data_IF_863504858400
#
_entry.id   IF_863504858400
#
_cell.length_a   1.000
_cell.length_b   1.000
_cell.length_c   1.000
_cell.angle_alpha   90.00
_cell.angle_beta   90.00
_cell.angle_gamma   90.00
#
_symmetry.space_group_name_H-M   'P 1'
#
loop_
_entity.id
_entity.type
_entity.pdbx_description
1 polymer ?
#
# COMPACT_ATOMS: atom_id res chain seq x y z
N UNK A 1 -39.82 -14.33 48.06
CA UNK A 1 -38.85 -14.64 46.85
C UNK A 1 -37.60 -14.13 46.53
N UNK A 2 -36.87 -15.85 46.74
CA UNK A 2 -35.30 -15.24 46.02
C UNK A 2 -35.38 -14.78 44.87
N UNK A 3 -34.07 -14.03 44.70
CA UNK A 3 -34.12 -13.35 43.04
C UNK A 3 -32.94 -14.49 43.03
N UNK A 4 -33.82 -15.23 41.54
CA UNK A 4 -32.37 -16.63 41.01
C UNK A 4 -31.23 -15.71 40.98
N UNK A 5 -29.98 -16.38 41.01
CA UNK A 5 -28.41 -16.08 40.74
C UNK A 5 -28.33 -15.88 39.57
N UNK A 6 -27.87 -14.14 39.13
CA UNK A 6 -27.57 -13.35 37.74
C UNK A 6 -26.23 -14.60 37.54
N UNK A 7 -27.10 -15.57 36.21
CA UNK A 7 -26.21 -16.11 35.60
C UNK A 7 -25.52 -14.79 34.39
N UNK A 8 -24.18 -14.65 34.84
CA UNK A 8 -23.90 -13.75 33.52
C UNK A 8 -23.49 -14.60 32.19
N UNK A 9 -23.50 -16.13 32.06
CA UNK A 9 -23.66 -16.59 31.17
C UNK A 9 -24.90 -16.41 29.99
N UNK A 10 -26.09 -16.56 30.92
CA UNK A 10 -27.50 -16.66 30.29
C UNK A 10 -27.82 -15.22 29.75
N UNK A 11 -27.46 -14.07 30.55
CA UNK A 11 -27.59 -12.62 29.87
C UNK A 11 -26.43 -12.74 28.97
N UNK A 12 -25.95 -12.82 28.81
CA UNK A 12 -25.10 -12.90 27.55
C UNK A 12 -25.82 -13.46 25.97
N UNK A 13 -25.78 -15.18 26.24
CA UNK A 13 -26.75 -15.63 25.40
C UNK A 13 -27.96 -15.29 24.63
N UNK A 14 -29.02 -14.76 25.87
CA UNK A 14 -30.25 -13.78 25.54
C UNK A 14 -29.91 -12.57 24.34
N UNK A 15 -29.11 -11.84 24.73
CA UNK A 15 -28.68 -10.57 24.17
C UNK A 15 -28.04 -10.80 22.98
N UNK A 16 -27.41 -12.32 22.38
CA UNK A 16 -27.25 -12.90 21.55
C UNK A 16 -28.51 -12.95 20.90
N UNK A 17 -29.48 -14.29 21.26
CA UNK A 17 -30.62 -13.99 20.35
C UNK A 17 -31.07 -13.22 20.13
N UNK A 18 -31.33 -11.93 20.65
CA UNK A 18 -32.31 -10.48 20.73
C UNK A 18 -31.70 -9.74 19.13
N UNK A 19 -30.71 -10.16 19.24
CA UNK A 19 -29.61 -9.34 18.43
C UNK A 19 -28.93 -10.29 17.03
N UNK A 20 -29.55 -11.29 17.08
CA UNK A 20 -28.97 -12.29 15.77
C UNK A 20 -30.05 -11.78 14.92
N UNK A 21 -29.70 -12.29 13.63
CA UNK A 21 -30.82 -12.01 12.08
C UNK A 21 -32.07 -12.66 11.92
N UNK A 22 -33.16 -12.47 12.17
CA UNK A 22 -34.36 -12.59 12.37
C UNK A 22 -34.81 -14.03 11.83
N UNK A 23 -34.98 -14.61 12.88
CA UNK A 23 -35.48 -16.36 12.54
C UNK A 23 -34.02 -17.17 12.65
N UNK A 24 -32.97 -17.10 12.77
CA UNK A 24 -31.87 -17.41 12.63
C UNK A 24 -31.57 -18.50 14.04
N UNK A 25 -31.84 -18.24 15.00
CA UNK A 25 -31.72 -18.72 16.21
C UNK A 25 -33.12 -18.97 16.93
N UNK A 26 -34.29 -19.40 16.08
CA UNK A 26 -36.23 -20.09 16.67
C UNK A 26 -35.73 -20.97 17.46
N UNK A 27 -35.10 -22.17 17.23
CA UNK A 27 -35.01 -23.00 18.01
C UNK A 27 -34.34 -22.56 19.53
N UNK A 28 -33.20 -21.97 19.30
CA UNK A 28 -32.48 -21.72 20.76
C UNK A 28 -32.98 -20.81 21.61
N UNK A 29 -34.11 -20.07 20.91
CA UNK A 29 -34.91 -19.27 21.64
C UNK A 29 -36.26 -20.01 22.46
N UNK A 30 -36.10 -21.03 22.08
CA UNK A 30 -37.58 -21.61 22.56
C UNK A 30 -37.38 -22.98 23.60
N UNK A 31 -35.66 -23.14 23.20
CA UNK A 31 -35.18 -24.10 24.56
C UNK A 31 -34.83 -23.08 25.75
N UNK A 32 -34.39 -21.77 25.48
CA UNK A 32 -33.83 -21.16 26.68
C UNK A 32 -35.47 -20.69 27.27
N UNK A 33 -36.72 -20.73 26.11
CA UNK A 33 -37.97 -20.13 27.31
C UNK A 33 -38.44 -21.53 28.13
N UNK A 34 -37.88 -22.91 27.52
CA UNK A 34 -38.06 -23.65 28.09
C UNK A 34 -37.41 -24.07 29.35
N UNK A 35 -36.30 -23.17 29.92
CA UNK A 35 -35.18 -23.40 30.82
C UNK A 35 -34.24 -24.27 30.72
N UNK A 36 -34.31 -24.88 29.26
CA UNK A 36 -32.94 -25.67 29.58
C UNK A 36 -32.14 -24.65 29.12
N UNK A 37 -30.34 -25.42 29.23
CA UNK A 37 -29.40 -25.10 28.77
C UNK A 37 -29.04 -25.33 26.98
N UNK A 38 -29.50 -24.92 25.79
CA UNK A 38 -28.83 -25.42 24.55
C UNK A 38 -27.41 -25.56 23.94
N UNK A 39 -27.28 -26.68 23.39
CA UNK A 39 -26.39 -27.64 23.15
C UNK A 39 -25.71 -26.42 21.99
N UNK A 40 -24.70 -25.59 22.14
CA UNK A 40 -24.10 -24.55 21.23
C UNK A 40 -23.34 -25.00 19.91
N UNK A 41 -24.04 -25.75 18.95
CA UNK A 41 -23.13 -25.48 17.55
C UNK A 41 -22.65 -24.49 17.01
N UNK A 42 -21.76 -24.62 15.99
CA UNK A 42 -20.84 -24.29 15.16
C UNK A 42 -21.83 -23.27 14.32
N UNK A 43 -22.94 -23.57 13.76
CA UNK A 43 -23.79 -22.29 13.07
C UNK A 43 -24.42 -21.03 14.11
N UNK A 44 -24.81 -22.17 15.14
CA UNK A 44 -25.87 -21.16 15.74
C UNK A 44 -24.81 -20.42 16.78
N UNK A 45 -23.26 -20.33 17.18
CA UNK A 45 -22.55 -19.69 17.36
C UNK A 45 -22.25 -18.28 16.41
N UNK A 46 -22.02 -18.99 15.32
CA UNK A 46 -21.70 -17.68 13.88
C UNK A 46 -23.58 -17.34 13.75
N UNK A 47 -24.13 -17.61 14.22
CA UNK A 47 -25.19 -16.69 14.07
C UNK A 47 -25.56 -15.89 15.28
N UNK A 48 -25.44 -16.33 16.59
CA UNK A 48 -24.91 -15.18 17.41
C UNK A 48 -23.90 -13.88 17.44
N UNK A 49 -22.95 -14.91 17.00
CA UNK A 49 -21.06 -13.65 16.88
C UNK A 49 -20.89 -12.94 15.73
N UNK A 50 -21.47 -13.36 14.71
CA UNK A 50 -21.70 -13.08 13.51
C UNK A 50 -20.46 -14.22 12.80
N UNK A 51 -20.39 -13.44 11.20
CA UNK A 51 -19.14 -14.16 10.52
C UNK A 51 -18.20 -13.93 11.02
N UNK A 52 -16.96 -14.77 11.28
CA UNK A 52 -15.50 -14.11 10.96
C UNK A 52 -15.17 -13.35 10.25
N UNK A 53 -14.39 -12.32 10.38
CA UNK A 53 -13.16 -11.69 9.21
C UNK A 53 -12.73 -12.41 7.99
N UNK A 54 -11.86 -13.87 8.86
CA UNK A 54 -11.32 -14.92 7.57
C UNK A 54 -12.17 -15.39 7.19
N UNK A 55 -13.91 -16.04 7.65
CA UNK A 55 -14.70 -16.20 6.58
C UNK A 55 -15.33 -15.25 5.41
N UNK A 56 -15.80 -14.22 6.04
CA UNK A 56 -15.57 -13.14 4.74
C UNK A 56 -14.66 -12.85 4.29
N UNK A 57 -13.61 -12.90 4.17
CA UNK A 57 -12.32 -12.82 3.69
C UNK A 57 -12.50 -14.05 2.24
N UNK A 58 -12.86 -14.90 2.51
CA UNK A 58 -13.19 -16.65 1.91
C UNK A 58 -14.23 -16.13 0.87
N UNK A 59 -15.50 -15.59 1.65
CA UNK A 59 -16.04 -15.41 0.87
C UNK A 59 -16.03 -14.52 0.03
N UNK A 60 -15.66 -13.43 0.30
CA UNK A 60 -15.19 -12.05 -0.96
C UNK A 60 -14.26 -12.97 -1.79
N UNK A 61 -13.03 -13.57 -1.78
CA UNK A 61 -12.43 -14.43 -3.07
C UNK A 61 -13.27 -15.57 -3.82
N UNK A 62 -14.08 -16.16 -2.89
CA UNK A 62 -15.34 -16.92 -3.69
C UNK A 62 -16.20 -16.12 -4.66
N UNK A 63 -16.39 -15.02 -4.65
CA UNK A 63 -17.33 -14.06 -5.53
C UNK A 63 -16.43 -13.97 -6.65
N UNK A 64 -14.70 -13.54 -6.45
CA UNK A 64 -14.35 -12.64 -7.14
C UNK A 64 -13.99 -13.89 -8.30
N UNK A 65 -13.86 -14.98 -7.90
CA UNK A 65 -13.44 -16.13 -8.49
C UNK A 65 -14.65 -16.93 -9.07
N UNK A 66 -15.81 -16.21 -9.18
CA UNK A 66 -17.55 -16.60 -10.03
C UNK A 66 -17.92 -17.76 -9.02
N UNK A 67 -18.27 -18.12 -8.10
CA UNK A 67 -17.83 -19.57 -7.24
C UNK A 67 -18.97 -19.47 -6.61
N UNK A 68 -19.46 -18.27 -6.01
CA UNK A 68 -20.78 -17.87 -4.57
C UNK A 68 -21.45 -16.59 -4.86
N UNK A 69 -22.63 -16.75 -4.53
CA UNK A 69 -23.60 -15.15 -3.72
C UNK A 69 -24.41 -15.62 -2.70
N UNK A 70 -24.59 -15.01 -2.18
CA UNK A 70 -25.84 -14.76 -0.99
C UNK A 70 -25.40 -13.67 -0.45
N UNK A 71 -26.44 -12.46 -1.26
CA UNK A 71 -26.46 -11.37 -1.39
C UNK A 71 -27.43 -10.83 0.10
N UNK A 72 -27.99 -11.26 0.72
CA UNK A 72 -29.00 -10.96 1.65
C UNK A 72 -29.08 -11.37 2.81
N UNK A 73 -28.55 -13.45 3.00
CA UNK A 73 -28.61 -13.75 4.03
C UNK A 73 -29.92 -14.87 3.74
N UNK A 74 -30.02 -14.40 2.18
CA UNK A 74 -32.04 -15.58 2.02
C UNK A 74 -31.34 -16.35 0.89
N UNK A 75 -30.38 -16.89 0.49
CA UNK A 75 -29.89 -17.74 -0.02
C UNK A 75 -30.44 -17.71 -1.31
N UNK A 76 -30.49 -17.20 -2.31
CA UNK A 76 -30.97 -17.79 -3.88
C UNK A 76 -29.48 -18.63 -4.31
N UNK A 77 -29.29 -19.63 -3.72
CA UNK A 77 -28.64 -20.98 -4.41
C UNK A 77 -28.81 -20.89 -6.03
N UNK A 78 -27.83 -20.16 -6.88
CA UNK A 78 -28.13 -20.33 -8.35
C UNK A 78 -28.41 -19.15 -9.31
N UNK A 79 -27.82 -17.66 -8.37
CA UNK A 79 -27.55 -16.87 -9.15
C UNK A 79 -26.72 -16.07 -9.30
N UNK A 80 -26.39 -16.30 -10.71
CA UNK A 80 -24.95 -15.63 -11.81
C UNK A 80 -24.44 -14.75 -10.78
N UNK A 81 -22.86 -14.71 -10.81
CA UNK A 81 -22.32 -13.82 -10.07
C UNK A 81 -22.09 -12.68 -11.09
N UNK A 82 -22.48 -11.49 -10.66
CA UNK A 82 -22.43 -10.40 -11.95
C UNK A 82 -21.10 -9.82 -11.63
N UNK A 83 -20.60 -8.89 -12.61
CA UNK A 83 -19.54 -8.18 -12.24
C UNK A 83 -19.31 -7.37 -11.51
N UNK A 84 -20.81 -6.59 -11.20
CA UNK A 84 -20.97 -5.54 -9.87
C UNK A 84 -20.87 -6.61 -8.63
N UNK A 85 -21.21 -7.41 -8.92
CA UNK A 85 -20.86 -8.40 -7.23
C UNK A 85 -19.31 -8.50 -7.34
N UNK A 86 -18.84 -8.73 -7.87
CA UNK A 86 -17.11 -9.40 -7.99
C UNK A 86 -16.55 -7.79 -7.39
N UNK A 87 -16.98 -6.64 -7.98
CA UNK A 87 -16.11 -5.06 -7.72
C UNK A 87 -16.61 -5.30 -6.67
N UNK A 88 -17.55 -5.06 -5.85
CA UNK A 88 -18.05 -4.92 -4.87
C UNK A 88 -17.20 -5.95 -3.73
N UNK A 89 -17.06 -7.29 -3.90
CA UNK A 89 -16.26 -8.08 -2.95
C UNK A 89 -14.73 -7.72 -2.83
N UNK A 90 -14.46 -7.24 -4.26
CA UNK A 90 -12.89 -6.60 -4.25
C UNK A 90 -13.21 -5.54 -3.11
N UNK A 91 -14.15 -4.79 -3.40
CA UNK A 91 -13.66 -2.94 -2.04
C UNK A 91 -14.35 -3.88 -1.11
N UNK A 92 -14.85 -4.80 -0.59
CA UNK A 92 -15.29 -5.57 0.96
C UNK A 92 -13.79 -6.15 1.30
N UNK A 93 -13.24 -7.04 0.27
CA UNK A 93 -11.57 -7.41 1.02
C UNK A 93 -10.93 -6.62 1.14
N UNK A 94 -11.01 -5.41 0.67
CA UNK A 94 -9.70 -4.27 0.71
C UNK A 94 -9.96 -3.93 1.85
N UNK A 95 -11.28 -3.20 2.45
CA UNK A 95 -11.60 -3.37 3.88
C UNK A 95 -11.18 -4.23 4.68
N UNK A 96 -11.76 -5.03 4.56
CA UNK A 96 -11.22 -6.08 5.02
C UNK A 96 -9.70 -6.17 5.74
N UNK A 97 -9.02 -6.57 4.82
CA UNK A 97 -7.38 -6.09 4.83
C UNK A 97 -6.29 -4.93 5.20
N UNK A 98 -7.60 -3.79 5.65
CA UNK A 98 -6.85 -2.87 6.43
C UNK A 98 -6.61 -3.52 7.80
N UNK A 99 -6.97 -4.36 8.06
CA UNK A 99 -6.80 -4.89 9.98
C UNK A 99 -5.52 -5.84 9.43
N UNK A 100 -4.81 -5.31 10.33
CA UNK A 100 -3.57 -6.25 10.31
C UNK A 100 -3.83 -7.70 10.24
N UNK A 101 -4.11 -7.86 11.55
CA UNK A 101 -4.51 -9.26 11.67
C UNK A 101 -5.36 -10.41 10.46
N UNK A 102 -6.52 -9.71 9.89
CA UNK A 102 -7.23 -10.30 9.01
C UNK A 102 -5.79 -10.02 7.28
N UNK A 103 -5.06 -9.47 6.74
CA UNK A 103 -4.17 -9.22 6.29
C UNK A 103 -3.37 -10.36 6.60
N UNK A 104 -2.55 -10.15 7.57
CA UNK A 104 -1.55 -12.01 7.98
C UNK A 104 -2.58 -12.91 7.88
N UNK A 105 -4.11 -12.99 8.13
CA UNK A 105 -4.62 -14.36 7.75
C UNK A 105 -5.04 -14.81 6.32
N UNK A 106 -4.47 -13.91 5.62
CA UNK A 106 -4.93 -14.19 3.87
C UNK A 106 -3.72 -15.80 3.51
N UNK A 107 -2.48 -15.68 4.44
CA UNK A 107 -2.26 -17.13 4.35
C UNK A 107 -2.12 -17.90 4.62
N UNK A 108 -2.88 -17.92 6.47
CA UNK A 108 -3.42 -19.22 6.49
C UNK A 108 -4.52 -19.77 6.14
N UNK A 109 -5.61 -19.36 5.14
CA UNK A 109 -6.44 -19.37 4.46
C UNK A 109 -6.31 -19.31 3.05
N UNK A 110 -4.65 -19.48 2.60
CA UNK A 110 -4.50 -19.78 1.49
C UNK A 110 -4.78 -18.51 0.04
N UNK A 111 -5.22 -17.52 0.75
CA UNK A 111 -5.89 -16.39 -0.31
C UNK A 111 -4.98 -15.36 -1.39
N UNK A 112 -3.88 -15.47 -0.52
CA UNK A 112 -2.83 -14.72 -1.79
C UNK A 112 -2.74 -15.48 -3.10
N UNK A 113 -2.52 -16.60 -3.49
CA UNK A 113 -2.45 -16.97 -4.52
C UNK A 113 -3.90 -16.47 -5.59
N UNK A 114 -5.32 -16.77 -5.65
CA UNK A 114 -6.09 -16.45 -5.83
C UNK A 114 -6.35 -14.99 -5.88
N UNK A 115 -5.83 -14.11 -5.33
CA UNK A 115 -5.54 -12.44 -5.41
C UNK A 115 -4.59 -12.25 -6.34
N UNK A 116 -3.28 -12.68 -6.15
CA UNK A 116 -2.11 -12.27 -6.94
C UNK A 116 -2.75 -12.92 -8.92
N UNK A 117 -3.07 -14.11 -8.57
CA UNK A 117 -3.35 -14.49 -10.34
C UNK A 117 -4.61 -13.39 -11.05
N UNK A 118 -5.15 -12.46 -10.09
CA UNK A 118 -5.75 -11.35 -11.12
C UNK A 118 -4.51 -10.38 -11.03
N UNK A 119 -3.64 -10.11 -10.83
CA UNK A 119 -2.47 -8.80 -11.13
C UNK A 119 -2.20 -8.99 -12.59
N UNK A 120 -2.58 -10.17 -13.61
CA UNK A 120 -2.41 -10.60 -14.93
C UNK A 120 -3.87 -10.45 -15.77
N UNK A 121 -4.98 -9.72 -14.87
CA UNK A 121 -6.33 -10.17 -15.42
C UNK A 121 -6.53 -8.96 -16.78
N UNK A 122 -7.16 -9.35 -17.93
CA UNK A 122 -7.69 -8.81 -19.09
C UNK A 122 -8.41 -7.57 -18.94
N UNK A 123 -9.30 -7.70 -17.83
CA UNK A 123 -10.28 -6.49 -17.11
C UNK A 123 -9.51 -5.79 -16.23
N UNK A 124 -8.78 -4.14 -16.51
CA UNK A 124 -7.97 -3.45 -16.13
C UNK A 124 -8.71 -2.68 -14.65
N UNK A 125 -9.88 -3.07 -14.41
CA UNK A 125 -10.57 -2.48 -13.01
C UNK A 125 -10.21 -3.72 -12.18
N UNK A 126 -10.10 -4.90 -12.58
CA UNK A 126 -10.03 -6.55 -12.04
C UNK A 126 -8.28 -5.90 -11.45
N UNK A 127 -6.93 -5.94 -12.59
CA UNK A 127 -6.04 -5.55 -12.10
C UNK A 127 -5.91 -4.68 -11.12
N UNK A 128 -6.16 -3.35 -11.34
CA UNK A 128 -6.40 -2.55 -10.43
C UNK A 128 -6.80 -2.34 -9.34
N UNK A 129 -8.15 -3.30 -8.53
CA UNK A 129 -8.15 -3.62 -7.62
C UNK A 129 -7.81 -4.74 -6.38
N UNK A 130 -7.10 -5.81 -7.64
CA UNK A 130 -5.62 -6.53 -6.90
C UNK A 130 -5.07 -6.36 -6.50
N UNK A 131 -3.82 -5.37 -7.23
CA UNK A 131 -3.22 -4.12 -7.07
C UNK A 131 -3.68 -3.51 -5.31
N UNK A 132 -4.79 -2.94 -5.81
CA UNK A 132 -5.35 -2.15 -4.29
C UNK A 132 -5.40 -3.07 -2.85
N UNK A 133 -5.80 -4.18 -2.98
CA UNK A 133 -5.84 -5.22 -2.00
C UNK A 133 -4.75 -5.80 -1.67
N UNK A 134 -3.83 -6.03 -2.92
CA UNK A 134 -2.65 -6.12 -2.25
C UNK A 134 -1.52 -5.30 -1.45
N UNK A 135 -1.42 -3.95 -2.21
CA UNK A 135 -1.05 -3.23 -1.48
C UNK A 135 -1.22 -2.71 0.05
N UNK A 136 -2.38 -2.43 0.29
CA UNK A 136 -3.39 -2.44 1.65
C UNK A 136 -2.95 -3.43 2.69
N UNK A 137 -2.88 -5.22 2.19
CA UNK A 137 -2.70 -5.85 3.00
C UNK A 137 -1.76 -6.05 3.21
N UNK A 138 -0.17 -5.26 2.51
CA UNK A 138 1.47 -5.64 3.03
C UNK A 138 1.65 -4.25 3.51
N UNK A 139 0.77 -2.81 3.48
CA UNK A 139 0.99 -1.53 3.80
C UNK A 139 1.53 -1.97 5.57
N UNK A 140 2.79 -1.47 5.54
CA UNK A 140 3.66 -0.98 7.16
C UNK A 140 3.75 -3.17 7.55
N UNK A 141 3.23 -4.03 7.12
CA UNK A 141 2.74 -4.97 7.45
C UNK A 141 4.36 -5.91 7.17
N UNK A 142 5.08 -6.67 8.24
CA UNK A 142 6.04 -7.22 7.68
C UNK A 142 6.13 -8.68 7.69
N UNK A 143 4.91 -9.24 8.47
CA UNK A 143 4.38 -10.47 8.03
C UNK A 143 3.30 -10.73 7.04
N UNK A 144 2.37 -9.80 6.61
CA UNK A 144 1.98 -9.84 5.51
C UNK A 144 2.73 -9.23 3.87
N UNK A 145 3.82 -8.67 4.51
CA UNK A 145 4.82 -8.42 3.14
C UNK A 145 5.78 -10.00 3.09
N UNK A 146 6.37 -10.43 3.94
CA UNK A 146 6.73 -11.90 3.79
C UNK A 146 6.37 -12.76 2.91
N UNK A 147 4.66 -12.95 3.68
CA UNK A 147 3.29 -13.71 2.86
C UNK A 147 3.88 -13.38 1.13
N UNK A 148 3.61 -12.13 0.83
CA UNK A 148 2.93 -11.93 -0.36
C UNK A 148 4.57 -12.24 -1.46
N UNK A 149 5.87 -12.28 -1.09
CA UNK A 149 6.97 -12.04 -1.68
C UNK A 149 7.10 -13.48 -1.95
N UNK A 150 6.87 -14.42 -0.78
CA UNK A 150 6.37 -16.06 -1.32
C UNK A 150 5.90 -16.15 -3.01
N UNK A 151 5.44 -15.43 -2.96
CA UNK A 151 4.42 -15.52 -4.41
C UNK A 151 5.72 -14.71 -6.10
N UNK A 152 6.33 -14.39 -5.28
CA UNK A 152 7.14 -12.97 -5.93
C UNK A 152 6.45 -12.08 -6.95
N UNK A 153 5.63 -11.41 -6.48
CA UNK A 153 5.45 -10.39 -7.13
C UNK A 153 5.41 -9.35 -7.77
N UNK A 154 6.75 -9.13 -8.04
CA UNK A 154 7.55 -7.84 -7.70
C UNK A 154 7.96 -7.66 -9.17
N UNK A 155 8.36 -9.00 -10.02
CA UNK A 155 8.15 -8.62 -11.73
C UNK A 155 7.11 -8.49 -12.02
N UNK A 156 5.69 -8.91 -11.88
CA UNK A 156 4.66 -8.54 -12.27
C UNK A 156 4.20 -6.71 -12.19
N UNK A 157 4.40 -6.71 -10.95
CA UNK A 157 4.21 -5.02 -10.51
C UNK A 157 5.08 -4.39 -11.03
N UNK A 158 6.19 -4.26 -11.62
CA UNK A 158 6.89 -3.52 -12.03
C UNK A 158 6.71 -3.84 -13.56
N UNK A 159 5.96 -4.61 -14.38
CA UNK A 159 5.40 -5.07 -15.56
C UNK A 159 4.45 -3.74 -15.65
N UNK A 160 3.27 -4.04 -14.55
CA UNK A 160 2.42 -2.95 -14.62
C UNK A 160 3.03 -1.63 -14.77
N UNK A 161 4.05 -1.72 -14.38
CA UNK A 161 4.24 0.06 -13.79
C UNK A 161 5.04 0.76 -14.97
N UNK A 162 5.71 0.08 -15.96
CA UNK A 162 6.15 0.32 -17.22
C UNK A 162 5.87 0.05 -18.54
N UNK A 163 4.50 -0.61 -18.40
CA UNK A 163 3.88 -0.87 -19.43
C UNK A 163 2.70 0.64 -19.85
N UNK A 164 2.59 0.85 -21.19
CA UNK A 164 1.97 1.98 -21.67
C UNK A 164 0.66 1.41 -21.85
N UNK A 165 0.60 0.09 -21.99
CA UNK A 165 -1.07 -0.10 -22.41
C UNK A 165 -1.90 -0.22 -20.81
N UNK A 166 -1.62 -0.28 -19.65
CA UNK A 166 -2.27 0.07 -18.53
C UNK A 166 -2.74 1.70 -18.12
N UNK A 167 -3.86 2.31 -18.04
CA UNK A 167 -4.51 2.94 -17.60
C UNK A 167 -3.93 3.43 -16.65
N UNK A 168 -3.79 4.69 -16.16
CA UNK A 168 -3.12 5.76 -15.14
C UNK A 168 -3.46 5.64 -14.01
N UNK A 169 -4.91 5.11 -13.65
CA UNK A 169 -5.44 4.60 -12.76
C UNK A 169 -4.56 3.35 -11.92
N UNK A 170 -4.48 2.38 -12.89
CA UNK A 170 -3.98 1.04 -12.71
C UNK A 170 -2.65 1.00 -12.64
N UNK A 171 -1.87 2.11 -12.74
CA UNK A 171 -0.64 1.95 -13.08
C UNK A 171 -0.08 3.23 -11.66
N UNK A 172 -1.18 3.25 -11.17
CA UNK A 172 -1.00 4.34 -9.24
C UNK A 172 -1.11 3.65 -8.30
N UNK A 173 -2.20 2.40 -8.66
CA UNK A 173 -2.10 1.51 -7.76
C UNK A 173 -1.15 0.42 -7.64
N UNK A 174 -0.61 -0.06 -8.86
CA UNK A 174 0.39 -0.49 -8.45
C UNK A 174 1.44 -0.16 -8.27
N UNK A 175 1.79 1.49 -7.88
CA UNK A 175 2.90 2.17 -7.42
C UNK A 175 3.12 2.10 -5.63
N UNK A 176 1.08 2.32 -5.71
CA UNK A 176 1.27 1.81 -4.22
C UNK A 176 0.90 0.60 -3.88
N UNK A 177 0.58 -0.42 -4.48
CA UNK A 177 1.79 -1.70 -3.95
C UNK A 177 2.79 -1.69 -3.89
N UNK A 178 3.80 -1.67 -4.95
CA UNK A 178 5.26 -1.59 -5.04
C UNK A 178 5.68 -0.47 -3.64
N UNK A 179 4.97 0.36 -3.25
CA UNK A 179 5.55 1.31 -2.14
C UNK A 179 5.02 0.38 -0.71
N UNK A 180 3.91 0.12 -1.06
CA UNK A 180 3.71 -0.71 0.55
C UNK A 180 4.30 -1.67 0.79
N UNK A 181 5.20 -2.84 -0.05
CA UNK A 181 5.51 -4.11 0.13
C UNK A 181 7.47 -3.60 0.24
N UNK A 182 7.52 -2.48 -0.66
CA UNK A 182 9.19 -1.85 -0.17
C UNK A 182 9.33 -1.47 0.97
N UNK A 183 8.60 -0.32 1.86
CA UNK A 183 8.96 0.24 3.19
C UNK A 183 8.81 -0.26 4.16
N UNK A 184 9.83 -0.36 5.09
CA UNK A 184 10.30 -0.84 6.09
C UNK A 184 10.42 -2.64 5.51
N UNK A 185 10.95 -2.83 4.83
CA UNK A 185 11.20 -4.62 4.11
C UNK A 185 12.28 -4.56 3.69
N UNK A 186 13.97 -4.80 4.24
CA UNK A 186 14.95 -4.89 3.32
C UNK A 186 15.12 -6.39 3.00
N UNK A 187 14.24 -7.25 3.01
CA UNK A 187 14.31 -8.36 1.97
C UNK A 187 13.15 -7.80 1.06
N UNK A 188 12.22 -7.27 1.01
CA UNK A 188 11.82 -6.78 -0.45
C UNK A 188 12.96 -5.83 -1.15
N UNK A 189 13.08 -4.44 -0.37
CA UNK A 189 14.50 -3.69 -1.15
C UNK A 189 15.44 -4.67 -1.47
N UNK A 190 16.29 -5.82 -0.92
CA UNK A 190 16.90 -6.30 -1.51
C UNK A 190 16.12 -7.07 -2.94
N UNK A 191 15.52 -7.68 -2.42
CA UNK A 191 14.57 -8.58 -3.81
C UNK A 191 14.33 -7.81 -5.07
N UNK A 192 13.87 -6.86 -4.92
CA UNK A 192 13.95 -5.24 -5.69
C UNK A 192 15.01 -5.37 -6.47
N UNK A 193 16.13 -4.55 -5.85
CA UNK A 193 17.56 -4.27 -6.41
C UNK A 193 18.12 -5.34 -7.29
N UNK A 194 18.09 -6.66 -6.78
CA UNK A 194 18.13 -7.82 -7.26
C UNK A 194 17.29 -8.37 -9.13
N UNK A 195 16.07 -7.68 -9.34
CA UNK A 195 15.64 -7.70 -10.12
C UNK A 195 15.75 -6.40 -10.93
N UNK A 196 16.72 -6.06 -11.06
CA UNK A 196 17.28 -4.65 -10.97
C UNK A 196 15.88 -3.45 -11.39
N UNK A 197 15.09 -3.52 -10.33
CA UNK A 197 13.89 -2.96 -10.27
C UNK A 197 14.46 -1.22 -10.12
N UNK A 198 15.51 -0.59 -9.19
CA UNK A 198 15.62 0.61 -9.62
C UNK A 198 15.72 1.23 -11.26
N UNK A 199 15.91 0.62 -12.11
CA UNK A 199 15.87 1.00 -13.71
C UNK A 199 14.10 0.97 -13.74
N UNK A 200 13.11 0.27 -13.10
CA UNK A 200 11.76 0.22 -13.05
C UNK A 200 11.25 1.36 -12.82
N UNK A 201 11.70 2.22 -11.38
CA UNK A 201 11.56 3.60 -10.53
C UNK A 201 12.31 4.83 -11.61
N UNK A 202 13.80 4.52 -12.37
CA UNK A 202 14.01 5.43 -13.52
C UNK A 202 12.97 6.09 -14.53
N UNK A 203 12.24 4.68 -14.83
CA UNK A 203 11.44 4.48 -16.23
C UNK A 203 10.36 5.47 -15.31
N UNK A 204 9.62 5.10 -14.23
CA UNK A 204 8.78 6.16 -13.90
C UNK A 204 9.07 7.36 -13.43
N UNK A 205 10.12 7.53 -13.14
CA UNK A 205 10.54 8.74 -13.03
C UNK A 205 10.47 9.93 -14.62
N UNK A 206 10.53 8.79 -15.90
CA UNK A 206 10.24 9.21 -17.06
C UNK A 206 9.23 9.59 -17.44
N UNK A 207 7.75 9.12 -16.98
CA UNK A 207 6.45 8.72 -17.27
C UNK A 207 5.88 10.36 -17.76
N UNK A 208 4.96 10.23 -18.52
CA UNK A 208 4.13 11.06 -18.94
C UNK A 208 2.91 11.33 -17.69
N UNK A 209 2.80 10.81 -16.39
CA UNK A 209 2.23 10.97 -15.00
C UNK A 209 3.04 11.53 -14.48
N UNK A 210 2.62 13.17 -13.81
CA UNK A 210 3.22 13.59 -13.20
C UNK A 210 3.24 13.09 -11.74
N UNK A 211 1.98 12.63 -11.49
CA UNK A 211 1.07 11.96 -10.49
C UNK A 211 2.41 10.81 -9.90
N UNK A 212 2.93 9.79 -10.80
CA UNK A 212 3.52 9.05 -10.66
C UNK A 212 4.33 9.04 -10.60
N UNK A 213 5.24 10.17 -11.12
CA UNK A 213 6.45 10.98 -11.15
C UNK A 213 6.78 11.09 -9.51
N UNK A 214 5.79 12.02 -8.98
CA UNK A 214 5.64 12.25 -7.57
C UNK A 214 6.01 11.16 -6.47
N UNK A 215 4.99 10.57 -6.97
CA UNK A 215 4.62 8.74 -6.42
C UNK A 215 6.10 7.94 -5.75
N UNK A 216 7.00 8.61 -7.20
CA UNK A 216 8.25 7.52 -7.41
C UNK A 216 8.73 8.57 -6.47
N UNK A 217 9.36 9.77 -6.53
CA UNK A 217 10.42 10.69 -5.68
C UNK A 217 10.02 10.30 -4.19
N UNK A 218 8.70 10.29 -3.87
CA UNK A 218 8.26 9.79 -2.12
C UNK A 218 8.60 8.54 -2.01
N UNK A 219 8.17 7.79 -2.98
CA UNK A 219 8.95 6.65 -2.54
C UNK A 219 10.36 5.94 -2.30
N UNK A 220 11.15 7.03 -2.96
CA UNK A 220 12.50 6.89 -2.90
C UNK A 220 13.33 7.52 -2.09
N UNK A 221 12.50 9.06 -1.52
CA UNK A 221 12.44 9.03 0.15
C UNK A 221 11.84 8.78 1.01
N UNK A 222 11.05 7.53 1.27
CA UNK A 222 10.74 7.12 2.17
C UNK A 222 11.59 5.71 2.11
N UNK A 223 12.33 5.31 1.29
CA UNK A 223 13.22 4.18 1.08
C UNK A 223 14.95 4.62 1.50
N UNK A 224 15.19 5.95 1.38
CA UNK A 224 16.11 6.25 2.07
C UNK A 224 16.35 6.99 3.82
N UNK A 225 15.40 7.51 4.11
CA UNK A 225 14.87 7.27 5.14
C UNK A 225 14.74 5.75 6.31
N UNK A 226 14.09 5.50 5.46
CA UNK A 226 14.25 3.88 6.42
C UNK A 226 15.67 3.28 6.13
N UNK A 227 16.27 3.50 5.28
CA UNK A 227 17.85 2.34 4.84
C UNK A 227 18.27 2.01 5.87
N UNK A 228 18.73 0.82 6.23
CA UNK A 228 19.84 0.56 7.10
C UNK A 228 21.48 -0.02 6.60
N UNK A 229 21.33 0.66 5.18
CA UNK A 229 22.78 1.11 4.26
C UNK A 229 22.70 2.16 3.50
N UNK A 230 22.35 3.35 3.80
CA UNK A 230 21.68 4.28 3.13
C UNK A 230 23.09 4.81 1.93
N UNK A 231 24.59 4.22 2.20
CA UNK A 231 25.47 4.32 0.95
C UNK A 231 25.17 3.60 0.38
N UNK A 232 24.55 2.27 0.31
CA UNK A 232 24.92 1.23 -0.91
C UNK A 232 23.47 1.69 -1.55
N UNK A 233 22.39 1.98 -0.71
CA UNK A 233 21.42 2.58 -1.94
C UNK A 233 21.41 3.83 -2.16
N UNK A 234 22.25 4.82 -2.11
CA UNK A 234 22.26 6.24 -3.22
C UNK A 234 23.58 5.86 -3.87
N UNK A 235 24.33 4.30 -3.82
CA UNK A 235 25.07 3.62 -5.20
C UNK A 235 24.59 3.19 -6.06
N UNK A 236 23.49 2.41 -5.14
CA UNK A 236 22.38 1.53 -6.19
C UNK A 236 21.92 2.68 -7.20
N UNK A 237 21.32 3.57 -6.57
CA UNK A 237 20.45 4.60 -7.03
C UNK A 237 21.49 5.44 -8.26
N UNK A 238 22.67 5.31 -7.76
CA UNK A 238 23.45 6.41 -8.89
C UNK A 238 23.92 5.22 -10.14
N UNK A 239 24.31 4.37 -9.85
CA UNK A 239 24.29 2.99 -10.86
C UNK A 239 23.42 3.07 -11.75
N UNK A 240 21.70 2.66 -11.30
CA UNK A 240 20.84 2.68 -11.95
C UNK A 240 20.98 3.87 -13.01
N UNK A 241 20.87 5.45 -12.98
CA UNK A 241 20.90 6.35 -13.32
C UNK A 241 19.65 7.62 -12.46
N UNK A 242 19.02 6.84 -11.57
CA UNK A 242 18.01 7.28 -10.67
C UNK A 242 18.53 8.55 -9.96
N UNK A 243 19.51 8.68 -9.00
CA UNK A 243 19.88 9.73 -8.69
C UNK A 243 20.42 11.15 -9.59
N UNK A 244 21.02 10.57 -10.62
CA UNK A 244 20.95 11.58 -11.52
C UNK A 244 20.30 12.39 -12.48
N UNK A 245 18.93 11.38 -12.59
CA UNK A 245 17.99 11.75 -13.19
C UNK A 245 16.79 12.98 -12.20
N UNK A 246 17.23 12.26 -10.95
CA UNK A 246 16.57 13.41 -9.60
C UNK A 246 16.99 14.95 -9.67
N UNK A 247 18.60 15.20 -9.92
CA UNK A 247 19.26 16.48 -9.43
C UNK A 247 18.86 16.71 -11.22
N UNK A 248 19.13 16.41 -12.32
CA UNK A 248 18.85 17.28 -13.52
C UNK A 248 17.56 17.45 -13.33
N UNK A 249 16.03 17.00 -13.06
CA UNK A 249 15.13 17.01 -13.01
C UNK A 249 14.62 18.37 -12.16
N UNK A 250 15.23 18.50 -11.21
CA UNK A 250 14.97 19.82 -10.18
C UNK A 250 15.70 21.07 -11.25
N UNK A 251 16.41 21.03 -12.20
CA UNK A 251 16.52 23.10 -13.01
C UNK A 251 15.59 22.39 -14.07
N UNK A 252 14.56 23.78 -14.13
CA UNK A 252 14.01 24.16 -14.48
C UNK A 252 14.30 24.21 -16.10
N UNK A 253 15.57 23.91 -16.75
CA UNK A 253 15.88 24.02 -17.94
C UNK A 253 15.99 22.73 -18.53
N UNK A 254 16.08 21.75 -18.03
CA UNK A 254 16.39 20.09 -18.31
C UNK A 254 15.02 19.34 -17.14
N UNK A 255 14.38 20.22 -17.04
CA UNK A 255 13.29 19.40 -16.34
C UNK A 255 12.54 18.53 -17.59
N UNK A 256 11.90 17.45 -17.25
CA UNK A 256 11.31 16.44 -18.39
C UNK A 256 9.96 16.92 -18.72
N UNK A 257 9.56 17.11 -20.06
CA UNK A 257 8.06 17.81 -20.01
C UNK A 257 6.79 16.81 -19.44
N UNK A 258 5.71 17.66 -19.26
CA UNK A 258 4.56 16.39 -18.41
C UNK A 258 2.90 17.09 -19.20
N UNK A 259 2.40 16.21 -18.97
CA UNK A 259 1.03 15.85 -19.61
C UNK A 259 1.09 15.43 -21.04
N UNK A 260 0.24 15.03 -21.67
CA UNK A 260 -0.08 14.23 -22.89
C UNK A 260 0.31 14.93 -24.43
N UNK A 261 0.60 16.34 -24.24
CA UNK A 261 0.90 17.41 -25.18
C UNK A 261 2.53 17.39 -24.87
N UNK A 262 3.36 17.39 -24.08
CA UNK A 262 4.74 17.83 -24.16
C UNK A 262 4.83 19.03 -23.34
N UNK A 263 3.91 19.69 -22.86
CA UNK A 263 4.31 21.01 -22.19
C UNK A 263 5.53 21.26 -21.17
N UNK A 264 6.34 21.75 -21.30
CA UNK A 264 7.37 22.47 -21.07
C UNK A 264 7.07 23.33 -19.55
N UNK A 265 5.90 23.08 -18.81
CA UNK A 265 5.57 23.84 -17.68
C UNK A 265 6.56 23.74 -16.29
N UNK A 266 6.43 24.65 -15.67
CA UNK A 266 7.40 24.49 -14.32
C UNK A 266 7.72 23.24 -13.31
N UNK A 267 8.95 23.17 -13.07
CA UNK A 267 9.02 21.90 -12.68
C UNK A 267 8.12 21.67 -11.48
N UNK A 268 6.70 20.41 -11.37
CA UNK A 268 5.96 20.55 -10.80
C UNK A 268 6.30 20.47 -9.06
N UNK A 269 5.62 21.52 -8.60
CA UNK A 269 6.12 21.86 -7.20
C UNK A 269 6.18 20.53 -5.87
N UNK A 270 5.18 19.76 -6.05
CA UNK A 270 4.48 18.80 -5.09
C UNK A 270 5.82 17.74 -5.56
N UNK A 271 6.65 17.28 -6.76
CA UNK A 271 7.61 16.30 -7.35
C UNK A 271 8.95 17.43 -6.63
N UNK A 272 9.21 18.50 -7.49
CA UNK A 272 10.68 19.41 -6.55
C UNK A 272 10.72 18.88 -5.17
N UNK A 273 9.31 19.17 -4.43
CA UNK A 273 9.67 18.98 -2.62
C UNK A 273 9.93 17.68 -2.82
N UNK A 274 9.31 16.92 -2.67
CA UNK A 274 9.48 15.00 -2.85
C UNK A 274 10.99 15.09 -2.89
N UNK A 275 11.41 14.99 -4.29
CA UNK A 275 13.20 15.06 -4.65
C UNK A 275 14.11 15.71 -3.72
N UNK A 276 13.57 16.87 -2.99
CA UNK A 276 14.32 17.85 -2.22
C UNK A 276 14.35 17.21 -0.47
N UNK A 277 12.97 16.44 -0.36
CA UNK A 277 13.02 15.71 0.67
C UNK A 277 14.19 14.51 0.39
N UNK A 278 14.06 13.94 -0.65
CA UNK A 278 15.05 12.89 -1.15
C UNK A 278 16.39 13.31 -0.38
N UNK A 279 16.81 14.46 -1.03
CA UNK A 279 18.36 14.72 -0.41
C UNK A 279 18.84 15.19 0.51
N UNK A 280 17.83 16.25 0.91
CA UNK A 280 17.60 16.13 2.46
C UNK A 280 18.07 14.77 3.45
N UNK A 281 16.92 13.58 3.17
CA UNK A 281 17.27 12.43 4.08
C UNK A 281 18.69 11.81 3.03
N UNK A 282 19.44 12.04 2.28
CA UNK A 282 20.25 11.26 1.78
C UNK A 282 21.49 11.88 2.49
N UNK A 283 21.49 13.25 2.84
CA UNK A 283 22.67 13.85 3.19
C UNK A 283 22.59 13.44 4.80
N UNK A 284 21.74 13.53 5.42
CA UNK A 284 21.62 13.52 6.88
C UNK A 284 21.52 11.65 7.22
N UNK A 285 21.24 10.99 5.97
CA UNK A 285 21.51 9.03 6.71
C UNK A 285 22.54 9.20 5.97
N UNK A 286 23.51 9.40 5.23
CA UNK A 286 24.62 9.09 5.01
C UNK A 286 25.45 9.46 5.91
N UNK A 287 24.89 10.91 6.47
CA UNK A 287 25.83 11.54 7.40
C UNK A 287 26.49 11.25 8.53
N UNK A 288 24.94 10.27 8.92
CA UNK A 288 24.80 9.17 10.00
C UNK A 288 25.43 8.14 10.40
N UNK A 289 25.55 7.48 9.00
CA UNK A 289 26.63 6.32 8.71
C UNK A 289 27.84 6.37 8.47
N UNK A 290 28.20 7.86 8.29
CA UNK A 290 29.65 8.03 8.40
C UNK A 290 30.52 7.28 7.31
N UNK A 291 29.82 7.34 6.33
CA UNK A 291 30.20 6.85 4.77
C UNK A 291 29.45 7.32 3.70
N UNK A 292 29.85 7.39 2.33
CA UNK A 292 29.31 7.65 1.34
C UNK A 292 28.89 9.41 1.54
N UNK A 293 27.40 9.29 0.58
CA UNK A 293 27.02 10.68 0.17
C UNK A 293 27.18 11.11 -0.82
N UNK A 294 26.47 12.42 -1.16
CA UNK A 294 27.03 13.14 -2.35
C UNK A 294 28.40 13.20 -2.68
N UNK A 295 27.87 12.97 -4.13
CA UNK A 295 29.61 13.69 -4.63
C UNK A 295 29.91 15.10 -5.12
N UNK A 296 31.13 15.60 -5.38
CA UNK A 296 31.75 16.98 -5.72
C UNK A 296 30.83 17.48 -6.55
N UNK A 297 30.36 16.89 -7.67
CA UNK A 297 29.06 17.58 -8.71
C UNK A 297 28.17 17.17 -8.33
N UNK A 298 27.36 16.08 -7.55
CA UNK A 298 26.21 16.16 -6.91
C UNK A 298 26.03 16.75 -6.35
N UNK A 299 27.15 17.28 -5.12
CA UNK A 299 26.71 18.74 -4.22
C UNK A 299 26.77 19.56 -4.81
N UNK A 300 27.33 20.35 -5.93
CA UNK A 300 27.39 21.39 -7.02
C UNK A 300 25.74 21.80 -7.33
N UNK A 301 25.57 20.37 -8.48
CA UNK A 301 23.82 20.86 -8.80
C UNK A 301 22.90 20.96 -7.85
N UNK A 302 23.07 20.30 -6.30
CA UNK A 302 22.11 20.81 -5.33
C UNK A 302 22.07 21.64 -5.23
N UNK A 303 23.42 22.20 -4.33
CA UNK A 303 23.85 23.71 -3.98
C UNK A 303 22.85 25.00 -5.25
N UNK A 304 23.32 24.65 -6.13
CA UNK A 304 22.31 25.42 -7.40
C UNK A 304 20.94 25.52 -7.42
N UNK A 305 19.88 24.40 -6.95
CA UNK A 305 18.97 24.50 -7.00
C UNK A 305 18.47 25.22 -5.21
N UNK A 306 19.14 25.10 -4.36
CA UNK A 306 19.03 25.22 -2.90
C UNK A 306 19.37 26.48 -3.08
N UNK A 307 20.34 27.65 -3.98
CA UNK A 307 20.21 28.72 -4.04
C UNK A 307 19.52 29.63 -4.89
N UNK A 308 18.94 28.93 -5.83
CA UNK A 308 17.45 29.54 -6.80
C UNK A 308 16.10 28.95 -5.78
N UNK A 309 16.28 28.57 -5.01
CA UNK A 309 15.47 27.92 -4.41
C UNK A 309 14.86 29.19 -3.26
N UNK A 310 16.28 29.67 -2.08
CA UNK A 310 16.27 30.53 -1.15
C UNK A 310 15.85 31.66 -1.96
N UNK A 311 16.34 32.05 -2.83
CA UNK A 311 16.15 33.82 -3.51
C UNK A 311 14.67 34.07 -4.20
N UNK A 312 13.63 32.74 -3.66
CA UNK A 312 12.22 33.60 -3.72
C UNK A 312 11.97 33.46 -2.49
N UNK A 313 10.99 35.45 -2.67
CA UNK A 313 10.73 36.02 -1.93
C UNK A 313 9.64 35.19 -0.52
N UNK A 314 8.88 34.05 -0.83
CA UNK A 314 8.20 33.17 -0.48
C UNK A 314 8.76 32.31 0.10
N UNK A 315 9.66 31.90 -0.11
CA UNK A 315 10.30 30.21 0.15
C UNK A 315 10.82 30.32 1.97
N UNK A 316 10.21 29.32 2.81
CA UNK A 316 10.48 28.61 3.98
C UNK A 316 10.50 27.39 3.94
N UNK A 317 11.48 26.59 5.08
CA UNK A 317 11.79 25.49 5.40
C UNK A 317 10.95 24.56 5.67
N UNK A 318 9.43 25.36 6.31
CA UNK A 318 8.75 24.65 6.49
C UNK A 318 7.62 23.69 5.24
N UNK A 319 8.02 24.81 3.73
CA UNK A 319 7.46 23.94 2.92
C UNK A 319 7.73 22.85 2.46
N UNK A 320 9.04 22.55 3.35
CA UNK A 320 9.23 20.48 3.09
C UNK A 320 9.38 19.93 4.31
N UNK A 321 8.23 20.74 4.95
CA UNK A 321 7.97 20.12 6.49
C UNK A 321 9.03 20.36 7.54
N UNK A 322 9.96 20.54 6.76
CA UNK A 322 11.42 20.97 7.87
C UNK A 322 11.44 21.91 8.54
N UNK A 323 12.36 21.69 10.27
CA UNK A 323 12.87 22.65 10.68
C UNK A 323 13.91 23.45 9.94
N UNK A 324 14.02 24.48 10.56
CA UNK A 324 14.85 25.63 10.30
C UNK A 324 15.97 24.95 10.25
N UNK A 325 16.49 24.26 11.76
CA UNK A 325 17.54 23.90 12.13
C UNK A 325 18.31 22.57 10.96
N UNK A 326 17.03 21.94 10.66
CA UNK A 326 17.45 20.98 9.62
C UNK A 326 17.66 21.15 8.26
N UNK A 327 16.86 22.20 8.19
CA UNK A 327 17.64 23.11 6.91
C UNK A 327 19.29 23.71 6.35
N UNK A 328 19.63 23.78 7.56
CA UNK A 328 20.28 24.74 7.88
C UNK A 328 21.67 23.12 7.92
N UNK A 329 21.17 22.43 8.86
CA UNK A 329 22.61 21.01 8.33
C UNK A 329 21.98 20.47 7.11
N UNK A 330 21.63 20.32 6.53
CA UNK A 330 21.30 20.38 5.15
C UNK A 330 22.21 20.85 3.84
N UNK A 331 22.17 22.44 4.39
CA UNK A 331 22.67 22.97 4.02
C UNK A 331 24.44 23.39 4.00
N UNK A 332 24.56 22.56 5.28
CA UNK A 332 26.43 22.51 5.67
C UNK A 332 26.58 21.18 5.01
N UNK A 333 25.98 19.90 5.20
CA UNK A 333 26.52 18.93 4.65
C UNK A 333 26.43 18.58 3.09
N UNK A 334 25.63 19.66 2.04
CA UNK A 334 26.44 19.71 0.71
C UNK A 334 27.63 20.69 0.49
N UNK A 335 27.93 21.34 1.31
CA UNK A 335 29.04 22.67 1.62
C UNK A 335 30.38 21.85 1.60
N UNK A 336 30.03 21.07 2.50
CA UNK A 336 31.64 19.98 3.06
C UNK A 336 31.78 18.96 1.45
#
# INVERSE_FOLDING_TARGET
MAAAPFDPTQSLLRWGIENAAPGALLPLAEEMKQGKRPDLNTDMLKAIMGTSDADRMKECVMVIQGKWVDRDGTGVKDAQVTREDRLRAWDDLEMLVEDLDNANDLKFNGLWKPIIDHLTDEDEEVVLRACWVCGTAVQNNVRAQAAFLEHDPLPTISSLLTSTNHPETTRNKAMYCLSSTLKHSPLAVARFGQLEGWKVLLRCLEDPSQTLRSKTAFLLSQLMSQATSPSTLLSSLRASGVLPLLLTSLDSTSALPTGADGDVSAVDPDYKEKVLRFLVNTVERTKEEGKGGLEGQEKRSVRKVVGELEEQEAWEAEELGLAKEEWEEFKKGIQA
#
